data_IF_658074460780
#
_entry.id   IF_658074460780
#
_cell.length_a   1.000
_cell.length_b   1.000
_cell.length_c   1.000
_cell.angle_alpha   90.00
_cell.angle_beta   90.00
_cell.angle_gamma   90.00
#
_symmetry.space_group_name_H-M   'P 1'
#
loop_
_entity.id
_entity.type
_entity.pdbx_description
1 polymer ?
#
# COMPACT_ATOMS: atom_id res chain seq x y z
N UNK A 1 -4.86 6.76 14.42
CA UNK A 1 -4.61 6.73 12.74
C UNK A 1 -5.26 7.87 12.06
N UNK A 2 -4.79 8.59 11.11
CA UNK A 2 -5.19 10.03 10.47
C UNK A 2 -6.44 9.48 9.25
N UNK A 3 -7.37 9.17 9.24
CA UNK A 3 -8.34 9.02 8.37
C UNK A 3 -8.37 9.88 7.10
N UNK A 4 -7.80 9.90 6.46
CA UNK A 4 -7.62 10.55 5.24
C UNK A 4 -8.89 10.05 4.02
N UNK A 5 -9.25 10.28 3.60
CA UNK A 5 -10.36 10.13 2.59
C UNK A 5 -9.73 10.22 1.29
N UNK A 6 -9.60 9.12 0.19
CA UNK A 6 -8.87 9.13 -1.38
C UNK A 6 -10.21 8.38 -1.86
N UNK A 7 -10.26 9.40 -3.61
CA UNK A 7 -11.66 9.13 -4.07
C UNK A 7 -10.86 7.62 -5.27
N UNK A 8 -11.46 6.73 -4.91
CA UNK A 8 -11.57 5.26 -6.09
C UNK A 8 -11.60 5.99 -7.30
N UNK A 9 -10.88 5.99 -8.49
CA UNK A 9 -10.76 6.10 -9.38
C UNK A 9 -9.62 7.06 -9.93
N UNK A 10 -9.45 8.01 -8.73
CA UNK A 10 -8.24 9.13 -8.92
C UNK A 10 -7.19 8.63 -8.73
N UNK A 11 -6.64 7.26 -7.98
CA UNK A 11 -5.74 6.83 -7.22
C UNK A 11 -5.79 5.30 -7.40
N UNK A 12 -4.23 5.31 -7.56
CA UNK A 12 -4.05 3.40 -7.33
C UNK A 12 -3.51 3.00 -6.37
N UNK A 13 -3.71 1.74 -5.97
CA UNK A 13 -3.59 1.53 -4.28
C UNK A 13 -2.80 0.12 -4.53
N UNK A 14 -1.70 -0.10 -3.79
CA UNK A 14 -1.03 -1.42 -3.39
C UNK A 14 -1.39 -1.64 -2.03
N UNK A 15 -1.86 -3.01 -1.43
CA UNK A 15 -1.39 -2.97 0.06
C UNK A 15 -1.54 -4.44 0.36
N UNK A 16 -0.32 -4.77 0.75
CA UNK A 16 0.04 -5.87 1.72
C UNK A 16 -1.06 -6.23 2.79
N UNK A 17 -0.88 -7.72 2.73
CA UNK A 17 -1.73 -8.04 3.50
C UNK A 17 -1.99 -9.23 4.01
N UNK A 18 -1.65 -10.06 5.07
CA UNK A 18 -1.39 -11.45 5.95
C UNK A 18 -2.97 -11.96 5.53
N UNK A 19 -3.14 -13.13 4.84
CA UNK A 19 -4.19 -14.19 4.98
C UNK A 19 -3.79 -15.28 5.40
N UNK A 20 -4.29 -15.48 6.88
CA UNK A 20 -3.93 -16.48 7.54
C UNK A 20 -2.38 -16.74 7.44
N UNK A 21 -1.85 -17.92 6.45
CA UNK A 21 -0.48 -18.13 6.44
C UNK A 21 0.09 -17.48 5.03
N UNK A 22 -0.79 -17.16 3.89
CA UNK A 22 -0.51 -16.46 2.81
C UNK A 22 -0.33 -15.09 2.88
N UNK A 23 0.59 -14.41 2.07
CA UNK A 23 0.94 -12.88 2.12
C UNK A 23 0.37 -13.01 0.54
N UNK A 24 -0.80 -11.74 0.83
CA UNK A 24 -1.36 -11.32 -0.27
C UNK A 24 -1.30 -9.81 -0.81
N UNK A 25 -1.23 -9.56 -2.17
CA UNK A 25 -1.09 -8.08 -2.50
C UNK A 25 -2.46 -7.75 -3.04
N UNK A 26 -2.84 -6.87 -3.01
CA UNK A 26 -4.13 -6.31 -3.29
C UNK A 26 -3.59 -4.92 -3.95
N UNK A 27 -3.61 -4.76 -5.46
CA UNK A 27 -3.29 -4.00 -6.48
C UNK A 27 -5.10 -3.71 -7.07
N UNK A 28 -5.06 -2.19 -6.68
CA UNK A 28 -6.36 -1.28 -7.20
C UNK A 28 -5.75 0.00 -8.21
N UNK A 29 -6.54 0.23 -9.34
CA UNK A 29 -6.15 0.77 -10.55
C UNK A 29 -7.26 0.54 -11.23
N UNK A 30 -7.61 1.85 -11.77
CA UNK A 30 -9.03 1.55 -12.51
C UNK A 30 -8.85 1.82 -13.88
N UNK A 31 -8.16 2.10 -14.31
CA UNK A 31 -7.80 1.75 -16.10
C UNK A 31 -6.60 1.02 -16.05
N UNK A 32 -5.85 0.83 -17.11
CA UNK A 32 -4.89 -0.21 -17.52
C UNK A 32 -3.67 0.88 -17.72
N UNK A 33 -4.02 2.31 -18.17
CA UNK A 33 -2.33 2.89 -17.63
C UNK A 33 -2.17 3.15 -16.96
N UNK A 34 -3.19 3.58 -15.30
CA UNK A 34 -2.79 4.01 -14.03
C UNK A 34 -1.96 2.51 -13.81
N UNK A 35 -2.36 0.96 -14.14
CA UNK A 35 -2.10 -0.21 -13.40
C UNK A 35 -0.44 -0.24 -13.92
N UNK A 36 -0.19 0.08 -15.24
CA UNK A 36 1.07 0.13 -15.81
C UNK A 36 1.92 1.18 -14.91
N UNK A 37 1.77 2.33 -14.89
CA UNK A 37 2.11 3.59 -14.11
C UNK A 37 2.84 2.65 -12.58
N UNK A 38 1.32 2.10 -11.46
CA UNK A 38 1.36 1.50 -10.43
C UNK A 38 2.83 0.46 -11.07
N UNK A 39 2.57 -0.55 -11.22
CA UNK A 39 3.64 -1.34 -11.75
C UNK A 39 4.94 -1.31 -11.81
N UNK A 40 5.20 -0.44 -12.55
CA UNK A 40 6.52 0.37 -12.67
C UNK A 40 7.34 1.25 -11.31
N UNK A 41 6.14 1.49 -10.71
CA UNK A 41 6.93 2.27 -9.54
C UNK A 41 7.02 0.91 -8.14
N UNK A 42 5.99 0.01 -8.11
CA UNK A 42 6.07 -0.95 -7.29
C UNK A 42 7.03 -0.86 -6.95
N UNK A 43 8.36 -1.69 -7.40
CA UNK A 43 10.05 -2.74 -7.22
C UNK A 43 10.58 -1.38 -6.79
N UNK A 44 10.13 0.22 -6.50
CA UNK A 44 11.04 1.01 -5.14
C UNK A 44 10.68 1.16 -4.12
N UNK A 45 9.17 0.83 -4.09
CA UNK A 45 8.48 0.51 -2.68
C UNK A 45 8.02 -0.41 -1.89
N UNK A 46 9.36 -1.42 -2.14
CA UNK A 46 8.87 -2.53 -1.42
C UNK A 46 9.12 -3.05 0.31
N UNK A 47 9.77 -1.77 0.63
CA UNK A 47 9.78 -1.42 1.79
C UNK A 47 8.07 -0.98 2.56
N UNK A 48 6.93 -0.74 2.06
CA UNK A 48 5.68 -0.18 2.53
C UNK A 48 4.82 -1.30 2.19
N UNK A 49 3.86 -1.40 3.55
CA UNK A 49 2.80 -2.36 3.64
C UNK A 49 1.64 -2.03 2.40
N UNK A 50 1.80 -0.39 2.16
CA UNK A 50 0.56 0.38 1.66
C UNK A 50 1.41 1.51 0.87
N UNK A 51 0.88 1.61 -0.44
CA UNK A 51 1.07 2.73 -1.20
C UNK A 51 -0.10 3.32 -2.08
N UNK A 52 -0.30 4.75 -2.08
CA UNK A 52 -1.36 5.39 -2.97
C UNK A 52 -0.12 5.86 -4.49
N UNK A 53 -0.89 6.22 -5.00
CA UNK A 53 -0.32 7.07 -5.80
C UNK A 53 -1.75 7.32 -7.13
N UNK A 54 -1.60 8.79 -7.41
CA UNK A 54 -2.49 9.27 -8.24
C UNK A 54 -2.69 8.88 -9.22
N UNK A 55 -3.48 8.57 -9.96
CA UNK A 55 -3.76 7.98 -11.09
C UNK A 55 -3.43 8.45 -12.51
N UNK A 56 -3.54 9.68 -12.10
CA UNK A 56 -3.18 10.38 -13.54
C UNK A 56 -1.47 10.64 -14.03
N UNK A 57 -0.93 11.66 -12.50
CA UNK A 57 0.23 11.74 -12.87
C UNK A 57 1.32 10.07 -12.26
N UNK A 58 1.16 9.32 -11.40
CA UNK A 58 1.66 8.21 -10.93
C UNK A 58 2.39 8.62 -9.74
N UNK A 59 1.88 10.08 -9.60
CA UNK A 59 2.63 10.63 -8.05
C UNK A 59 2.30 9.87 -6.86
N UNK A 60 3.26 9.33 -5.80
CA UNK A 60 3.43 8.69 -4.69
C UNK A 60 2.22 9.99 -3.44
N UNK A 61 1.25 9.72 -3.58
CA UNK A 61 0.77 10.58 -2.37
C UNK A 61 0.17 10.13 -1.10
N UNK A 62 0.17 8.67 -0.86
CA UNK A 62 0.31 8.24 0.55
C UNK A 62 1.36 6.96 0.35
N UNK A 63 2.06 6.79 1.84
CA UNK A 63 2.51 5.51 2.25
C UNK A 63 2.58 5.29 3.03
N UNK A 64 2.81 4.05 4.10
CA UNK A 64 2.99 3.54 5.13
C UNK A 64 3.86 1.91 5.81
N UNK A 65 4.07 1.92 6.51
CA UNK A 65 3.93 0.39 7.35
C UNK A 65 3.16 0.44 7.96
N UNK A 66 2.78 -1.52 7.82
CA UNK A 66 1.30 -1.44 9.30
C UNK A 66 2.39 -1.26 10.55
N UNK A 67 1.91 -1.14 11.62
CA UNK A 67 2.46 -1.37 12.76
C UNK A 67 2.42 -2.57 13.37
N UNK A 68 3.54 -3.31 13.72
CA UNK A 68 3.95 -4.89 14.19
C UNK A 68 3.14 -4.53 15.54
N UNK A 69 1.96 -5.59 15.54
CA UNK A 69 1.20 -5.35 16.93
C UNK A 69 1.56 -7.17 17.52
N UNK A 70 1.50 -7.54 17.20
CA UNK A 70 1.89 -9.31 17.41
C UNK A 70 3.13 -9.96 17.17
N UNK A 71 4.13 -9.47 17.34
CA UNK A 71 5.74 -9.90 16.47
C UNK A 71 6.16 -10.80 18.49
N UNK A 72 6.51 -11.97 18.06
CA UNK A 72 7.13 -12.65 19.58
C UNK A 72 7.99 -11.72 19.68
N UNK A 73 9.21 -11.08 18.67
CA UNK A 73 10.15 -10.16 19.26
C UNK A 73 9.73 -8.50 19.63
N UNK A 74 8.41 -8.63 19.98
CA UNK A 74 8.22 -7.50 20.60
C UNK A 74 7.78 -7.53 22.02
N UNK A 75 8.99 -7.06 22.57
CA UNK A 75 8.70 -6.97 24.13
C UNK A 75 7.62 -5.36 24.83
N UNK A 76 6.93 -4.85 25.46
CA UNK A 76 6.98 -4.18 26.15
C UNK A 76 7.60 -3.73 27.39
N UNK A 77 7.90 -3.18 27.54
CA UNK A 77 8.47 -2.62 29.33
C UNK A 77 7.33 -1.87 29.94
N UNK A 78 6.48 -2.08 31.14
CA UNK A 78 6.01 -1.36 31.77
C UNK A 78 6.52 -0.43 32.23
#
# INVERSE_FOLDING_TARGET
MNSMNYTCGLHSLALTLQAGEQQVILLDASTEQSLGKLAQKLPHYGKYSYVLFNSATGDNVAKGQWEVKDSPLTLNFK
#
